data_IF_978734218247
#
_entry.id   IF_978734218247
#
_cell.length_a   1.000
_cell.length_b   1.000
_cell.length_c   1.000
_cell.angle_alpha   90.00
_cell.angle_beta   90.00
_cell.angle_gamma   90.00
#
_symmetry.space_group_name_H-M   'P 1'
#
loop_
_entity.id
_entity.type
_entity.pdbx_description
1 polymer ?
#
# COMPACT_ATOMS: atom_id res chain seq x y z
N UNK A 1 10.23 -39.23 67.58
CA UNK A 1 10.55 -38.90 65.92
C UNK A 1 9.04 -37.72 65.29
N UNK A 2 8.34 -38.37 66.82
CA UNK A 2 7.27 -37.29 66.06
C UNK A 2 6.98 -35.82 66.42
N UNK A 3 8.08 -35.19 67.19
CA UNK A 3 8.14 -33.76 67.59
C UNK A 3 9.17 -33.11 66.73
N UNK A 4 10.20 -33.71 66.37
CA UNK A 4 10.55 -33.13 64.85
C UNK A 4 10.33 -32.85 63.67
N UNK A 5 9.24 -34.14 63.38
CA UNK A 5 8.46 -33.41 61.95
C UNK A 5 7.97 -32.57 62.33
N UNK A 6 6.88 -32.59 63.37
CA UNK A 6 6.21 -30.92 63.97
C UNK A 6 6.89 -30.03 63.27
N UNK A 7 8.29 -29.98 63.95
CA UNK A 7 8.97 -28.36 64.08
C UNK A 7 9.14 -28.01 62.58
N UNK A 8 9.74 -29.45 61.76
CA UNK A 8 10.33 -29.34 60.61
C UNK A 8 9.30 -28.90 59.13
N UNK A 9 7.94 -29.24 60.13
CA UNK A 9 6.78 -28.98 59.14
C UNK A 9 6.45 -27.29 59.22
N UNK A 10 6.49 -26.87 60.50
CA UNK A 10 5.83 -25.26 61.03
C UNK A 10 7.34 -24.59 60.58
N UNK A 11 8.46 -24.69 60.50
CA UNK A 11 9.38 -23.74 59.54
C UNK A 11 9.23 -23.71 58.37
N UNK A 12 8.70 -24.90 57.57
CA UNK A 12 8.52 -24.80 56.11
C UNK A 12 7.22 -23.89 56.21
N UNK A 13 6.24 -24.12 56.46
CA UNK A 13 5.29 -23.52 56.76
C UNK A 13 5.55 -21.87 56.39
N UNK A 14 5.90 -21.27 57.59
CA UNK A 14 6.41 -19.91 57.95
C UNK A 14 7.39 -19.48 56.44
N UNK A 15 8.04 -20.48 56.59
CA UNK A 15 9.14 -19.98 55.47
C UNK A 15 8.54 -19.61 53.58
N UNK A 16 7.48 -20.88 53.61
CA UNK A 16 6.50 -20.83 52.19
C UNK A 16 5.63 -19.11 52.26
N UNK A 17 4.56 -18.72 53.67
CA UNK A 17 4.16 -18.06 53.85
C UNK A 17 4.79 -16.70 53.89
N UNK A 18 6.04 -16.87 54.05
CA UNK A 18 6.62 -15.55 53.90
C UNK A 18 6.68 -15.43 52.59
N UNK A 19 8.00 -16.20 51.53
CA UNK A 19 7.68 -16.49 50.61
C UNK A 19 6.94 -16.05 49.66
N UNK A 20 5.28 -16.10 50.11
CA UNK A 20 4.13 -16.18 49.21
C UNK A 20 4.07 -14.66 49.51
N UNK A 21 4.05 -13.93 50.49
CA UNK A 21 4.18 -12.66 50.98
C UNK A 21 4.78 -11.53 50.16
N UNK A 22 6.49 -11.55 50.56
CA UNK A 22 7.42 -11.38 48.78
C UNK A 22 6.61 -11.16 47.57
N UNK A 23 5.93 -11.95 46.94
CA UNK A 23 5.69 -12.59 45.84
C UNK A 23 4.57 -11.50 45.81
N UNK A 24 3.32 -11.26 46.23
CA UNK A 24 2.39 -11.35 46.94
C UNK A 24 2.40 -9.60 46.33
N UNK A 25 3.97 -8.62 46.74
CA UNK A 25 4.29 -7.32 47.18
C UNK A 25 4.76 -7.09 45.99
N UNK A 26 5.32 -8.04 44.95
CA UNK A 26 6.00 -8.15 43.90
C UNK A 26 5.25 -7.89 42.91
N UNK A 27 4.33 -8.54 42.36
CA UNK A 27 3.28 -8.43 41.79
C UNK A 27 2.22 -7.51 41.37
N UNK A 28 2.11 -6.63 43.22
CA UNK A 28 1.45 -5.59 43.51
C UNK A 28 2.52 -4.53 42.68
N UNK A 29 3.33 -4.64 43.06
CA UNK A 29 4.48 -3.47 42.01
C UNK A 29 4.94 -3.37 40.70
N UNK A 30 4.25 -4.19 40.29
CA UNK A 30 4.06 -4.87 38.97
C UNK A 30 3.15 -4.06 38.01
N UNK A 31 2.31 -4.87 38.84
CA UNK A 31 0.67 -4.02 38.54
C UNK A 31 0.53 -2.67 38.31
N UNK A 32 1.20 -1.97 39.29
CA UNK A 32 1.40 -0.62 39.52
C UNK A 32 2.05 0.34 38.71
N UNK A 33 3.14 -0.46 38.18
CA UNK A 33 4.13 0.21 37.38
C UNK A 33 3.45 -0.26 35.96
N UNK A 34 2.84 -1.41 35.32
CA UNK A 34 1.94 -1.16 34.73
C UNK A 34 0.57 -1.04 33.92
N UNK A 35 -0.07 -0.18 35.53
CA UNK A 35 -1.13 0.66 35.31
C UNK A 35 -0.50 1.93 35.07
N UNK A 36 0.87 2.09 35.44
CA UNK A 36 1.58 3.83 34.71
C UNK A 36 2.00 4.06 33.73
N UNK A 37 2.59 2.57 33.22
CA UNK A 37 2.92 2.71 31.72
C UNK A 37 1.44 2.46 30.69
N UNK A 38 0.16 2.14 31.02
CA UNK A 38 -0.93 2.18 30.25
C UNK A 38 -1.34 3.93 30.40
N UNK A 39 -1.63 4.33 31.46
CA UNK A 39 -1.73 5.68 31.85
C UNK A 39 -0.91 7.14 30.96
N UNK A 40 0.53 6.46 30.52
CA UNK A 40 1.58 7.66 29.75
C UNK A 40 1.24 7.30 28.72
N UNK A 41 0.30 5.46 28.55
CA UNK A 41 0.27 5.47 26.64
C UNK A 41 -0.96 6.56 26.61
N UNK A 42 -2.10 6.32 27.07
CA UNK A 42 -2.71 7.05 26.87
C UNK A 42 -2.91 8.68 27.30
N UNK A 43 -1.47 9.10 27.71
CA UNK A 43 -1.16 10.48 27.75
C UNK A 43 -0.84 11.36 26.61
N UNK A 44 0.17 10.08 26.22
CA UNK A 44 0.54 10.38 24.82
C UNK A 44 -0.24 10.14 23.63
N UNK A 45 -1.03 9.15 23.57
CA UNK A 45 -2.09 9.16 22.11
C UNK A 45 -3.04 10.43 22.75
N UNK A 46 -3.11 10.94 23.70
CA UNK A 46 -3.94 12.27 23.54
C UNK A 46 -3.22 13.44 23.46
N UNK A 47 -1.60 13.48 23.52
CA UNK A 47 -0.61 14.40 23.13
C UNK A 47 -0.76 14.20 21.63
N UNK A 48 -0.97 13.19 21.19
CA UNK A 48 -0.67 12.85 19.41
C UNK A 48 -2.61 13.44 19.08
N UNK A 49 -3.51 13.06 19.37
CA UNK A 49 -5.14 13.41 19.65
C UNK A 49 -5.23 14.44 19.55
N UNK A 50 -4.53 15.46 19.97
CA UNK A 50 -5.11 17.16 20.07
C UNK A 50 -4.43 17.62 18.76
N UNK A 51 -4.12 16.89 17.78
CA UNK A 51 -3.44 17.45 16.66
C UNK A 51 -3.71 16.73 15.15
N UNK A 52 -3.95 15.44 15.75
CA UNK A 52 -4.35 14.45 14.91
C UNK A 52 -5.82 15.06 14.84
N UNK A 53 -6.92 15.73 13.66
CA UNK A 53 -7.17 15.62 13.16
C UNK A 53 -6.90 14.89 11.87
N UNK A 54 -7.94 13.18 12.03
CA UNK A 54 -7.08 12.17 11.53
C UNK A 54 -7.27 12.68 9.95
N UNK A 55 -6.02 13.08 9.43
CA UNK A 55 -6.05 13.91 7.73
C UNK A 55 -6.43 12.89 7.06
N UNK A 56 -7.18 12.28 6.01
CA UNK A 56 -7.45 11.95 4.98
C UNK A 56 -6.90 11.97 3.69
N UNK A 57 -6.39 11.56 2.94
CA UNK A 57 -5.85 11.38 1.54
C UNK A 57 -7.09 11.75 0.78
N UNK A 58 -7.54 12.91 1.00
CA UNK A 58 -9.12 13.02 -0.59
C UNK A 58 -8.56 14.63 -0.91
N UNK A 59 -9.59 14.57 -2.27
CA UNK A 59 -9.78 15.77 -2.80
C UNK A 59 -9.62 16.97 -2.37
N UNK A 60 -8.93 17.67 -3.05
CA UNK A 60 -8.80 19.28 -2.33
C UNK A 60 -7.63 19.59 -1.47
N UNK A 61 -6.80 18.87 -1.08
CA UNK A 61 -5.76 18.64 -0.22
C UNK A 61 -5.11 20.17 -0.74
N UNK A 62 -4.73 20.50 -1.98
CA UNK A 62 -3.83 20.90 -3.40
C UNK A 62 -4.62 22.22 -3.54
N UNK A 63 -5.77 22.18 -3.20
CA UNK A 63 -6.58 24.00 -3.29
C UNK A 63 -7.25 24.37 -2.21
N UNK A 64 -6.75 23.64 -0.59
CA UNK A 64 -7.27 24.14 0.91
C UNK A 64 -6.20 25.33 1.22
N UNK A 65 -6.99 26.01 2.12
CA UNK A 65 -5.99 27.39 3.13
C UNK A 65 -5.28 26.74 4.02
N UNK A 66 -5.01 25.49 3.87
CA UNK A 66 -3.69 24.60 4.75
C UNK A 66 -3.13 24.23 3.53
N UNK A 67 -1.41 24.65 3.84
CA UNK A 67 -0.74 23.84 3.17
C UNK A 67 -0.44 22.57 3.51
N UNK A 68 0.16 21.75 2.58
CA UNK A 68 0.18 20.29 2.83
C UNK A 68 1.80 20.53 1.94
N UNK A 69 2.35 18.90 2.78
CA UNK A 69 4.23 18.94 1.86
C UNK A 69 3.63 18.55 0.35
N UNK A 70 4.02 17.98 -0.55
CA UNK A 70 3.75 17.66 -2.13
C UNK A 70 3.15 16.39 -1.57
N UNK A 71 3.87 15.37 -1.15
CA UNK A 71 3.60 14.17 -0.34
C UNK A 71 3.50 13.70 1.15
N UNK A 72 2.46 13.09 1.99
CA UNK A 72 2.72 13.55 3.35
C UNK A 72 1.85 11.73 3.71
N UNK A 73 3.35 11.07 4.23
CA UNK A 73 2.64 9.41 4.80
C UNK A 73 1.38 9.65 6.04
N UNK A 74 0.69 8.69 5.59
CA UNK A 74 -0.82 8.70 6.29
C UNK A 74 -1.06 7.45 6.51
N UNK A 75 -1.52 6.96 8.13
CA UNK A 75 -2.04 5.54 8.07
C UNK A 75 -3.44 5.71 7.77
N UNK A 76 -3.65 4.54 7.16
CA UNK A 76 -4.92 4.12 6.20
C UNK A 76 -5.55 2.81 7.17
N UNK A 77 -7.17 3.73 8.31
CA UNK A 77 -7.38 2.17 8.52
C UNK A 77 -7.90 1.27 7.89
N UNK A 78 -8.38 1.67 6.83
CA UNK A 78 -8.84 0.34 5.91
C UNK A 78 -7.59 -0.95 5.60
N UNK A 79 -6.79 -0.13 5.27
CA UNK A 79 -5.66 -1.11 4.94
C UNK A 79 -5.06 -1.37 6.11
N UNK A 80 -4.93 -1.24 7.06
CA UNK A 80 -4.21 -1.22 8.78
C UNK A 80 -2.81 -1.07 8.42
N UNK A 81 -2.54 0.00 7.75
CA UNK A 81 -0.57 0.28 7.23
C UNK A 81 -0.48 1.71 6.85
N UNK A 82 0.54 2.26 6.68
CA UNK A 82 0.90 3.75 5.97
C UNK A 82 0.48 3.79 4.50
N UNK A 83 0.10 4.77 4.03
CA UNK A 83 -0.41 4.92 2.91
C UNK A 83 0.73 6.40 2.44
N UNK A 84 0.93 6.69 0.89
CA UNK A 84 1.95 7.90 0.36
C UNK A 84 0.37 8.57 -0.01
N UNK A 85 0.30 10.17 0.48
CA UNK A 85 -0.73 10.64 -0.40
C UNK A 85 0.00 11.68 -1.12
N UNK A 86 -0.28 12.04 -2.56
CA UNK A 86 -0.03 13.28 -3.41
C UNK A 86 -0.97 14.24 -2.69
N UNK A 87 -0.60 15.26 -2.53
CA UNK A 87 -1.11 16.42 -2.11
C UNK A 87 -1.30 17.58 -2.75
N UNK A 88 -1.02 17.76 -4.01
CA UNK A 88 -0.50 18.38 -4.76
C UNK A 88 -1.29 18.56 -6.03
N UNK A 89 -0.59 17.63 -7.11
CA UNK A 89 -1.40 17.15 -8.09
C UNK A 89 -2.78 16.99 -8.42
N UNK A 90 -2.74 17.87 -9.60
CA UNK A 90 -4.41 17.72 -9.92
C UNK A 90 -5.49 18.20 -8.81
N UNK A 91 -5.47 18.85 -7.61
CA UNK A 91 -6.03 19.17 -6.71
C UNK A 91 -5.62 18.30 -5.41
N UNK A 92 -5.08 17.50 -5.52
CA UNK A 92 -4.44 15.92 -4.51
C UNK A 92 -5.44 15.62 -3.98
N UNK A 93 -4.47 14.91 -3.18
CA UNK A 93 -5.91 13.64 -2.62
C UNK A 93 -5.69 12.27 -3.48
N UNK A 94 -4.42 12.29 -3.72
CA UNK A 94 -3.90 10.84 -4.45
C UNK A 94 -3.25 9.82 -3.32
N UNK A 95 -3.93 8.43 -3.51
CA UNK A 95 -3.32 7.48 -2.59
C UNK A 95 -2.11 7.17 -3.73
N UNK A 96 -0.98 7.02 -3.60
CA UNK A 96 0.21 6.48 -4.22
C UNK A 96 0.30 5.21 -4.02
N UNK A 97 -0.22 4.32 -5.65
CA UNK A 97 -0.28 3.28 -5.39
C UNK A 97 0.90 2.49 -6.17
N UNK A 98 2.07 3.15 -6.86
CA UNK A 98 3.23 2.09 -7.33
C UNK A 98 3.93 3.36 -7.84
N UNK A 99 4.80 3.62 -7.34
CA UNK A 99 6.43 4.54 -7.86
C UNK A 99 7.46 3.87 -8.12
N UNK A 100 8.09 4.32 -9.35
CA UNK A 100 9.56 4.17 -9.66
C UNK A 100 10.28 5.00 -9.64
N UNK A 101 11.41 5.88 -8.77
CA UNK A 101 12.12 6.68 -9.31
C UNK A 101 13.54 6.40 -8.92
N UNK A 102 14.08 5.74 -8.32
CA UNK A 102 15.43 5.29 -8.12
C UNK A 102 15.95 3.94 -8.54
N UNK A 103 15.10 2.88 -8.63
CA UNK A 103 15.43 1.89 -9.10
C UNK A 103 16.18 0.89 -8.16
N UNK A 104 15.48 0.88 -6.75
CA UNK A 104 16.46 0.74 -5.93
C UNK A 104 15.81 -0.93 -5.46
N UNK A 105 14.67 -0.91 -6.10
CA UNK A 105 13.63 -1.73 -5.61
C UNK A 105 13.62 -3.16 -6.89
N UNK A 106 13.56 -4.54 -6.68
CA UNK A 106 13.52 -5.35 -7.69
C UNK A 106 11.82 -5.49 -7.87
N UNK A 107 11.34 -5.59 -8.96
CA UNK A 107 9.76 -5.22 -9.14
C UNK A 107 9.61 -6.95 -10.27
N UNK A 108 10.60 -7.66 -10.54
CA UNK A 108 10.30 -9.21 -10.97
C UNK A 108 10.35 -10.18 -9.65
N UNK A 109 9.13 -9.65 -9.37
CA UNK A 109 8.59 -11.02 -8.11
C UNK A 109 7.46 -11.81 -8.75
N UNK A 110 6.98 -12.43 -7.55
CA UNK A 110 5.88 -13.87 -7.28
C UNK A 110 4.19 -12.85 -7.44
N UNK A 111 3.98 -14.08 -7.28
CA UNK A 111 2.41 -13.80 -6.73
C UNK A 111 2.15 -13.10 -5.57
N UNK A 112 2.80 -14.18 -4.75
CA UNK A 112 2.61 -13.73 -3.12
C UNK A 112 3.01 -12.31 -3.15
N UNK A 113 4.40 -11.79 -3.10
CA UNK A 113 5.08 -10.53 -3.41
C UNK A 113 3.86 -9.46 -3.76
N UNK A 114 3.50 -9.49 -4.87
CA UNK A 114 2.55 -8.18 -5.37
C UNK A 114 0.87 -8.70 -5.00
N UNK A 115 0.61 -9.58 -4.43
CA UNK A 115 -0.27 -9.71 -3.54
C UNK A 115 0.03 -8.35 -2.11
N UNK A 116 0.36 -9.06 -1.40
CA UNK A 116 1.00 -8.38 -0.05
C UNK A 116 1.66 -6.84 -0.53
N UNK A 117 2.30 -6.83 -1.59
CA UNK A 117 3.10 -5.57 -1.90
C UNK A 117 4.79 -5.22 -1.08
N UNK A 118 5.28 -4.93 -1.81
CA UNK A 118 6.77 -4.63 -1.88
C UNK A 118 7.17 -2.97 -1.63
N UNK A 119 8.72 -3.13 -1.43
CA UNK A 119 9.52 -1.65 -1.90
C UNK A 119 9.33 -0.58 0.06
N UNK A 120 9.43 0.00 -0.76
CA UNK A 120 9.30 1.17 0.31
C UNK A 120 8.41 2.59 -0.10
N UNK A 121 7.32 2.84 0.53
CA UNK A 121 6.34 4.10 0.29
C UNK A 121 7.21 5.08 0.35
N UNK A 122 8.41 5.62 0.62
CA UNK A 122 9.24 6.45 0.37
C UNK A 122 9.97 6.79 -1.14
N UNK A 123 10.17 5.62 -1.18
CA UNK A 123 11.41 4.95 -2.69
C UNK A 123 10.05 3.97 -3.57
N UNK A 124 10.86 3.10 -4.11
CA UNK A 124 10.05 2.48 -5.03
C UNK A 124 9.44 1.84 -4.35
N UNK A 125 7.93 1.17 -4.81
CA UNK A 125 7.15 0.42 -4.16
C UNK A 125 6.19 0.27 -5.48
N UNK A 126 5.44 -1.11 -4.82
CA UNK A 126 3.87 -1.03 -5.01
C UNK A 126 3.11 -2.11 -3.94
N UNK A 127 2.06 -0.96 -4.04
CA UNK A 127 1.19 -0.93 -2.82
C UNK A 127 0.69 -2.19 -2.10
N UNK A 128 0.43 -3.68 -3.11
CA UNK A 128 0.01 -4.68 -3.16
C UNK A 128 -1.52 -4.62 -3.74
N UNK A 129 -1.81 -5.83 -4.73
CA UNK A 129 -3.13 -6.52 -4.98
C UNK A 129 -4.37 -6.21 -4.54
N UNK A 130 -3.69 -6.67 -2.79
CA UNK A 130 -5.12 -7.24 -2.07
C UNK A 130 -5.36 -5.48 -1.37
N UNK A 131 -4.65 -4.89 -1.51
CA UNK A 131 -5.24 -3.81 -0.87
C UNK A 131 -5.39 -2.64 -1.72
N UNK A 132 -5.62 -2.90 -2.95
CA UNK A 132 -6.10 -2.71 -4.20
C UNK A 132 -7.29 -2.90 -4.37
N UNK A 133 -7.56 -3.67 -4.14
CA UNK A 133 -9.23 -4.89 -3.94
C UNK A 133 -9.59 -4.24 -2.88
N UNK A 134 -9.30 -3.92 -2.00
CA UNK A 134 -10.09 -3.59 -0.81
C UNK A 134 -10.09 -2.31 -0.78
N UNK A 135 -9.36 -1.34 -1.01
CA UNK A 135 -10.32 -0.06 -1.67
C UNK A 135 -10.81 0.51 -2.36
N UNK A 136 -10.90 -0.25 -3.59
CA UNK A 136 -11.75 -0.27 -4.42
C UNK A 136 -12.91 -1.08 -4.88
N UNK A 137 -13.10 -1.85 -3.52
CA UNK A 137 -14.29 -2.50 -3.70
C UNK A 137 -15.38 -1.79 -2.54
N UNK A 138 -14.88 -0.93 -1.95
CA UNK A 138 -15.32 -0.12 -0.60
C UNK A 138 -16.39 1.11 -1.75
N UNK A 139 -15.34 1.98 -2.20
CA UNK A 139 -15.41 3.06 -2.94
C UNK A 139 -15.17 3.56 -4.50
N UNK A 140 -15.97 3.97 -5.47
CA UNK A 140 -15.16 3.93 -6.29
C UNK A 140 -14.12 5.05 -6.69
N UNK A 141 -13.31 4.64 -7.42
CA UNK A 141 -12.09 5.28 -7.78
C UNK A 141 -11.91 5.54 -9.27
N UNK A 142 -10.45 6.96 -9.65
CA UNK A 142 -10.17 7.13 -10.34
C UNK A 142 -8.98 7.01 -10.43
N UNK A 143 -8.05 6.75 -11.74
CA UNK A 143 -6.72 6.44 -11.75
C UNK A 143 -5.94 7.16 -12.58
N UNK A 144 -4.71 7.99 -12.16
CA UNK A 144 -3.64 8.90 -12.62
C UNK A 144 -2.27 8.01 -12.74
N UNK A 145 -1.68 8.01 -13.81
CA UNK A 145 -0.17 7.76 -13.95
C UNK A 145 0.52 8.86 -14.61
N UNK A 146 1.34 9.46 -13.65
CA UNK A 146 2.54 10.59 -14.46
C UNK A 146 4.00 9.24 -14.95
N UNK A 147 3.88 10.29 -15.76
CA UNK A 147 5.61 9.62 -16.14
C UNK A 147 6.72 10.77 -16.68
N UNK A 148 8.10 10.16 -16.45
CA UNK A 148 8.81 10.98 -16.92
C UNK A 148 9.63 10.29 -18.09
N UNK A 149 9.94 11.25 -19.03
CA UNK A 149 10.80 10.97 -20.38
C UNK A 149 11.78 11.93 -21.00
N UNK A 150 13.13 11.63 -20.37
CA UNK A 150 13.98 13.12 -20.82
C UNK A 150 13.48 13.93 -20.16
N UNK A 151 12.93 14.17 -18.65
CA UNK A 151 12.76 15.30 -18.16
C UNK A 151 11.38 16.11 -18.84
N UNK A 152 10.80 15.25 -19.49
CA UNK A 152 9.33 15.86 -19.89
C UNK A 152 8.58 14.66 -19.26
N UNK A 153 7.81 15.59 -18.28
CA UNK A 153 6.37 14.66 -17.39
C UNK A 153 5.07 14.92 -18.81
N UNK A 154 4.97 13.62 -18.85
CA UNK A 154 2.67 13.00 -19.45
C UNK A 154 2.60 12.16 -18.05
N UNK A 155 1.27 12.37 -18.76
CA UNK A 155 0.54 11.61 -17.97
C UNK A 155 -0.96 10.68 -18.59
N UNK A 156 -1.83 10.03 -18.20
CA UNK A 156 -2.48 9.41 -18.65
C UNK A 156 -4.23 8.85 -17.56
N UNK A 157 -5.41 9.15 -17.61
CA UNK A 157 -6.22 8.52 -16.67
C UNK A 157 -7.11 8.09 -16.63
N UNK A 158 -7.73 7.22 -15.88
CA UNK A 158 -8.79 6.64 -16.37
C UNK A 158 -9.75 6.89 -15.29
N UNK A 159 -11.25 7.53 -15.23
CA UNK A 159 -12.14 7.85 -15.00
C UNK A 159 -13.05 6.89 -13.81
N UNK A 160 -12.44 5.90 -14.16
CA UNK A 160 -12.87 4.96 -12.87
C UNK A 160 -11.28 3.87 -13.19
N UNK A 161 -11.71 2.89 -11.77
CA UNK A 161 -10.39 2.40 -11.58
C UNK A 161 -10.84 1.73 -10.47
N UNK A 162 -10.93 -0.11 -10.50
CA UNK A 162 -10.71 -1.18 -10.22
C UNK A 162 -10.36 -2.25 -10.01
N UNK A 163 -9.55 -3.01 -9.04
CA UNK A 163 -9.03 -4.58 -8.98
C UNK A 163 -10.04 -5.46 -8.70
N UNK A 164 -10.24 -6.26 -9.37
CA UNK A 164 -11.11 -6.92 -8.78
C UNK A 164 -10.35 -8.28 -7.50
N UNK A 165 -11.18 -9.28 -6.95
CA UNK A 165 -10.48 -10.18 -5.97
C UNK A 165 -9.41 -11.08 -6.30
N UNK A 166 -9.03 -11.80 -5.97
CA UNK A 166 -7.88 -12.77 -5.83
C UNK A 166 -8.38 -13.76 -7.04
N UNK A 167 -9.83 -14.43 -6.78
CA UNK A 167 -10.41 -15.53 -7.38
C UNK A 167 -10.72 -14.80 -8.86
N UNK A 168 -11.11 -13.69 -9.25
CA UNK A 168 -11.19 -13.06 -10.60
C UNK A 168 -9.51 -12.71 -10.60
N UNK A 169 -8.35 -13.27 -9.86
CA UNK A 169 -6.82 -12.72 -10.80
C UNK A 169 -6.95 -11.39 -10.48
N UNK A 170 -7.61 -10.45 -9.68
CA UNK A 170 -6.71 -9.26 -9.30
C UNK A 170 -7.21 -8.27 -10.85
N UNK A 171 -8.09 -8.98 -11.92
CA UNK A 171 -8.38 -7.94 -13.41
C UNK A 171 -8.89 -6.68 -12.70
N UNK A 172 -8.55 -5.87 -13.58
CA UNK A 172 -8.59 -4.13 -13.86
C UNK A 172 -9.59 -4.26 -14.31
N UNK A 173 -10.40 -3.16 -13.83
CA UNK A 173 -11.76 -2.55 -14.33
C UNK A 173 -11.02 -0.95 -14.36
N UNK A 174 -11.30 -0.88 -15.70
CA UNK A 174 -11.14 0.93 -16.47
C UNK A 174 -12.20 1.69 -16.50
N UNK A 175 -12.73 2.54 -16.01
CA UNK A 175 -13.48 3.30 -17.22
C UNK A 175 -12.80 4.12 -18.65
N UNK A 176 -13.60 5.25 -18.62
CA UNK A 176 -12.84 5.78 -19.74
C UNK A 176 -11.29 6.83 -19.44
N UNK A 177 -10.66 6.06 -20.69
CA UNK A 177 -8.99 6.68 -20.57
C UNK A 177 -9.21 8.02 -21.32
N UNK A 178 -7.78 9.06 -20.57
CA UNK A 178 -8.03 10.15 -21.20
C UNK A 178 -6.38 10.21 -21.00
N UNK A 179 -6.17 11.94 -21.89
CA UNK A 179 -4.85 12.34 -21.80
C UNK A 179 -3.97 11.70 -22.96
N UNK A 180 -2.95 12.23 -23.14
CA UNK A 180 -2.09 12.08 -24.32
C UNK A 180 -2.15 10.32 -24.69
N UNK A 181 -1.96 9.61 -24.17
CA UNK A 181 -1.70 8.24 -24.28
C UNK A 181 -2.80 7.28 -23.31
N UNK A 182 -3.60 7.48 -23.31
CA UNK A 182 -5.16 7.18 -22.33
C UNK A 182 -5.70 5.90 -23.11
N UNK A 183 -5.11 5.95 -24.34
CA UNK A 183 -5.82 4.51 -25.51
C UNK A 183 -4.61 3.62 -24.86
N UNK A 184 -3.50 3.83 -24.65
CA UNK A 184 -2.43 2.51 -24.04
C UNK A 184 -2.40 1.93 -22.60
N UNK A 185 -3.25 2.82 -21.78
CA UNK A 185 -4.19 2.69 -20.69
C UNK A 185 -5.03 1.79 -20.82
N UNK A 186 -5.82 2.23 -21.87
CA UNK A 186 -7.68 1.30 -21.51
C UNK A 186 -7.33 -0.16 -22.64
N UNK A 187 -5.84 -0.19 -23.41
CA UNK A 187 -5.38 -1.68 -23.77
C UNK A 187 -5.38 -2.68 -22.69
N UNK A 188 -5.19 -2.52 -21.54
CA UNK A 188 -5.34 -3.31 -20.40
C UNK A 188 -6.44 -3.61 -19.60
N UNK A 189 -7.05 -2.46 -19.95
CA UNK A 189 -8.66 -3.28 -19.28
C UNK A 189 -9.14 -4.51 -19.54
N UNK A 190 -9.99 -5.26 -18.80
CA UNK A 190 -10.35 -6.30 -18.41
C UNK A 190 -9.46 -7.49 -18.55
N UNK A 191 -8.37 -7.28 -18.01
CA UNK A 191 -7.28 -8.04 -18.11
C UNK A 191 -6.87 -8.77 -16.43
N UNK A 192 -6.90 -9.55 -16.38
CA UNK A 192 -6.23 -10.66 -15.58
C UNK A 192 -4.59 -10.46 -14.63
N UNK A 193 -4.21 -9.85 -13.75
CA UNK A 193 -2.78 -10.07 -13.59
C UNK A 193 -2.02 -11.03 -13.71
N UNK A 194 -0.76 -10.92 -14.36
CA UNK A 194 -0.13 -12.20 -14.31
C UNK A 194 1.39 -11.80 -13.61
N UNK A 195 2.10 -12.60 -12.82
CA UNK A 195 3.51 -12.49 -12.41
C UNK A 195 4.04 -13.86 -12.89
N UNK A 196 5.73 -13.60 -12.35
CA UNK A 196 6.57 -14.62 -13.02
C UNK A 196 6.52 -16.42 -12.66
N UNK A 197 5.61 -16.49 -12.01
CA UNK A 197 4.98 -17.60 -11.43
C UNK A 197 3.52 -18.22 -11.66
N UNK A 198 2.95 -17.00 -12.21
CA UNK A 198 1.66 -17.12 -12.54
C UNK A 198 1.08 -16.75 -13.91
N UNK A 199 0.66 -17.61 -15.16
CA UNK A 199 0.42 -16.94 -15.87
C UNK A 199 -1.19 -17.39 -16.83
N UNK A 200 -1.54 -15.94 -16.23
CA UNK A 200 -3.28 -15.29 -17.05
C UNK A 200 -3.29 -14.20 -17.78
N UNK A 201 -2.20 -14.19 -19.06
CA UNK A 201 -2.52 -13.21 -20.07
C UNK A 201 -2.85 -14.59 -21.39
N UNK A 202 -3.12 -13.74 -22.41
CA UNK A 202 -3.61 -13.78 -23.56
C UNK A 202 -2.95 -14.57 -23.98
N UNK A 203 -1.78 -14.82 -24.63
CA UNK A 203 -0.60 -14.71 -25.23
C UNK A 203 -0.32 -16.29 -25.03
N UNK A 204 0.34 -17.18 -25.75
CA UNK A 204 0.96 -18.56 -26.17
C UNK A 204 2.48 -19.14 -24.97
N UNK A 205 2.60 -17.61 -24.63
CA UNK A 205 4.22 -17.76 -24.20
C UNK A 205 3.55 -16.58 -22.98
N UNK A 206 4.71 -16.95 -21.60
CA UNK A 206 4.40 -16.13 -20.64
C UNK A 206 4.80 -14.37 -20.39
N UNK A 207 4.08 -13.55 -20.57
CA UNK A 207 4.38 -12.10 -20.61
C UNK A 207 5.32 -12.17 -19.62
N UNK A 208 4.51 -12.22 -18.07
CA UNK A 208 5.17 -12.04 -17.09
C UNK A 208 6.98 -12.53 -16.88
N UNK A 209 7.24 -13.22 -17.69
CA UNK A 209 8.88 -13.83 -17.98
C UNK A 209 9.09 -13.08 -18.87
N UNK A 210 8.85 -12.98 -20.31
CA UNK A 210 9.34 -12.27 -20.82
C UNK A 210 9.87 -11.04 -21.02
N UNK A 211 8.55 -10.09 -20.32
CA UNK A 211 9.03 -8.56 -20.11
C UNK A 211 9.30 -8.29 -18.33
N UNK A 212 9.39 -9.04 -17.82
CA UNK A 212 10.34 -9.30 -16.15
C UNK A 212 9.62 -8.41 -15.40
N UNK A 213 8.08 -8.47 -14.97
CA UNK A 213 7.17 -7.81 -14.41
C UNK A 213 6.04 -8.72 -13.94
N UNK A 214 5.35 -7.96 -13.07
CA UNK A 214 3.92 -8.44 -12.67
C UNK A 214 3.01 -7.26 -13.16
N UNK A 215 2.03 -7.65 -14.23
CA UNK A 215 1.13 -6.52 -14.74
C UNK A 215 0.13 -7.63 -15.17
N UNK A 216 -1.21 -6.67 -15.81
CA UNK A 216 -2.47 -7.01 -16.53
C UNK A 216 -1.91 -7.28 -17.62
N UNK A 217 -1.14 -8.33 -18.15
CA UNK A 217 -0.64 -8.61 -19.70
C UNK A 217 -2.15 -9.14 -20.52
N UNK A 218 -1.66 -8.84 -21.84
CA UNK A 218 -2.58 -9.16 -23.09
C UNK A 218 -1.89 -10.13 -23.98
N UNK A 219 -1.26 -9.27 -24.94
CA UNK A 219 0.23 -10.49 -25.94
C UNK A 219 1.16 -9.22 -26.50
N UNK A 220 2.03 -8.74 -25.71
CA UNK A 220 1.83 -8.77 -23.96
C UNK A 220 1.17 -7.51 -23.48
N UNK A 221 2.01 -6.30 -24.12
CA UNK A 221 1.80 -4.92 -23.19
C UNK A 221 1.67 -3.76 -24.41
N UNK A 222 0.72 -2.72 -23.91
CA UNK A 222 0.97 -1.15 -24.24
C UNK A 222 2.01 -0.17 -22.87
N UNK A 223 1.59 -0.50 -22.15
CA UNK A 223 2.56 -0.17 -20.87
C UNK A 223 2.96 -1.42 -20.08
N UNK A 224 4.32 -1.00 -19.59
CA UNK A 224 4.78 -1.87 -18.53
C UNK A 224 5.98 -1.09 -17.41
N UNK A 225 5.04 -0.44 -16.51
CA UNK A 225 5.27 0.88 -15.47
C UNK A 225 6.45 -0.06 -14.34
N UNK A 226 6.16 -1.67 -14.66
CA UNK A 226 6.81 -2.45 -13.24
C UNK A 226 7.95 -3.17 -13.81
N UNK A 227 7.97 -3.19 -15.13
CA UNK A 227 9.79 -3.42 -16.33
C UNK A 227 10.73 -3.16 -15.10
N UNK A 228 11.90 -3.51 -15.95
CA UNK A 228 13.16 -3.41 -15.35
C UNK A 228 13.53 -2.05 -15.25
N UNK A 229 14.19 -1.48 -14.06
CA UNK A 229 14.95 0.00 -14.46
C UNK A 229 15.81 0.26 -15.38
N UNK A 230 15.85 1.37 -15.74
CA UNK A 230 16.51 1.83 -16.75
C UNK A 230 16.94 1.09 -17.87
N UNK A 231 15.98 0.75 -18.30
CA UNK A 231 16.73 -0.39 -19.42
C UNK A 231 15.57 0.27 -20.06
N UNK A 232 16.55 0.64 -21.52
CA UNK A 232 15.37 1.18 -22.76
C UNK A 232 15.12 0.09 -23.77
N UNK A 233 14.58 -1.14 -23.08
CA UNK A 233 13.62 -1.98 -24.07
C UNK A 233 12.36 -2.63 -23.68
N UNK A 234 11.74 -3.17 -24.45
CA UNK A 234 10.40 -3.38 -24.29
C UNK A 234 10.19 -4.60 -22.80
N UNK A 235 11.09 -4.87 -22.50
CA UNK A 235 11.10 -5.58 -20.91
C UNK A 235 11.68 -4.51 -19.72
N UNK A 236 11.92 -3.25 -20.19
CA UNK A 236 12.29 -2.51 -19.25
C UNK A 236 10.72 -1.66 -18.54
N UNK A 237 10.95 -0.55 -18.20
CA UNK A 237 10.17 0.49 -18.21
C UNK A 237 9.40 1.22 -18.95
N UNK A 238 7.95 0.49 -19.28
CA UNK A 238 8.00 0.98 -21.05
C UNK A 238 6.44 2.09 -21.39
N UNK A 239 6.47 2.75 -22.08
CA UNK A 239 5.24 3.42 -22.19
C UNK A 239 5.03 3.73 -23.60
N UNK A 240 4.06 2.72 -24.35
CA UNK A 240 3.68 3.10 -25.93
C UNK A 240 2.64 4.62 -26.24
N UNK A 241 2.91 4.89 -26.75
CA UNK A 241 2.35 6.41 -27.25
C UNK A 241 1.43 6.50 -28.18
N UNK A 242 1.49 4.83 -29.17
CA UNK A 242 0.55 4.45 -30.61
C UNK A 242 1.32 4.53 -31.31
N UNK A 243 2.36 5.37 -31.19
CA UNK A 243 3.21 5.42 -32.90
C UNK A 243 4.76 4.72 -32.26
N UNK A 244 5.28 4.89 -30.88
CA UNK A 244 6.44 4.79 -30.70
C UNK A 244 6.45 4.29 -29.13
N UNK A 245 7.68 3.80 -28.73
CA UNK A 245 7.86 3.03 -27.76
C UNK A 245 8.74 4.15 -26.81
N UNK A 246 8.34 5.10 -25.59
CA UNK A 246 9.09 5.84 -24.79
C UNK A 246 9.70 4.58 -23.47
N UNK A 247 10.71 5.46 -22.81
CA UNK A 247 11.19 4.61 -21.95
C UNK A 247 11.76 5.60 -20.73
N UNK A 248 10.13 5.75 -19.71
CA UNK A 248 10.45 6.56 -18.74
C UNK A 248 11.68 6.23 -17.50
N UNK A 249 12.03 7.19 -17.27
CA UNK A 249 13.00 7.75 -15.63
C UNK A 249 12.29 7.90 -14.80
N UNK A 250 10.76 8.13 -14.51
CA UNK A 250 10.79 8.07 -13.45
C UNK A 250 8.62 7.57 -13.96
N UNK A 251 7.92 6.76 -13.09
CA UNK A 251 6.64 6.65 -12.91
C UNK A 251 6.23 6.25 -11.76
N UNK A 252 4.89 7.08 -11.91
CA UNK A 252 4.12 6.77 -10.30
C UNK A 252 2.52 6.52 -11.19
N UNK A 253 1.76 5.22 -10.30
CA UNK A 253 0.44 5.28 -10.53
C UNK A 253 -0.13 5.72 -9.25
N UNK A 254 -1.59 6.43 -8.98
CA UNK A 254 -1.63 6.87 -7.81
C UNK A 254 -3.87 6.88 -8.23
N UNK A 255 -4.28 6.42 -7.48
CA UNK A 255 -5.79 6.33 -7.09
C UNK A 255 -6.23 7.46 -6.29
N UNK A 256 -7.54 7.95 -6.68
CA UNK A 256 -8.38 9.10 -5.73
C UNK A 256 -9.69 8.96 -5.87
N UNK A 257 -10.35 8.76 -5.14
CA UNK A 257 -11.46 8.43 -4.36
C UNK A 257 -12.86 9.18 -5.01
N UNK A 258 -13.46 8.75 -5.40
CA UNK A 258 -14.79 9.81 -6.71
C UNK A 258 -16.10 10.47 -5.25
N UNK A 259 -16.23 11.58 -5.80
CA UNK A 259 -17.26 11.41 -5.18
C UNK A 259 -18.52 11.10 -5.27
N UNK A 260 -19.29 10.48 -4.36
CA UNK A 260 -20.89 9.72 -4.01
C UNK A 260 -21.75 9.92 -4.84
N UNK A 261 -22.11 9.43 -6.33
CA UNK A 261 -22.86 10.15 -6.88
C UNK A 261 -24.20 10.72 -6.38
N UNK A 262 -24.23 11.49 -6.14
CA UNK A 262 -25.80 12.25 -5.86
C UNK A 262 -26.83 12.10 -6.72
N UNK A 263 -27.14 10.90 -6.91
CA UNK A 263 -28.37 10.73 -7.43
C UNK A 263 -29.86 11.40 -6.99
N UNK A 264 -29.67 12.78 -7.24
CA UNK A 264 -30.68 13.51 -7.04
C UNK A 264 -32.02 12.35 -7.33
N UNK A 265 -32.92 12.90 -5.95
CA UNK A 265 -34.26 12.34 -6.13
C UNK A 265 -35.11 12.96 -7.38
#
# INVERSE_FOLDING_TARGET
>A
MRVAHCVVLLVVMTSMTFAQDELAVRVTNLENHMMGLERRVEALEKVHGIEQSSVLCQRGMGNGAQEYPPYLELSDSTLQRHILCDTHTDGGGWIVIQKRATGDVDFYRDWAAYREGFGNITGDFWLGNEALHTLTSQNDYEVRIDVSVNGQEFYATSSYFKVEDEADKYRLRLGTCSGEVGKSLCFHNDLAFSTLDRDNDSWGDHCAVEFHAGWWFRSCHRINLNGRWAQPTTAGITWHDGNNWAFPNFTEMKIRRLPASTTGL
#
